data_IF_051009784848
#
_entry.id   IF_051009784848
#
_cell.length_a   1.000
_cell.length_b   1.000
_cell.length_c   1.000
_cell.angle_alpha   90.00
_cell.angle_beta   90.00
_cell.angle_gamma   90.00
#
_symmetry.space_group_name_H-M   'P 1'
#
loop_
_entity.id
_entity.type
_entity.pdbx_description
1 polymer ?
#
# COMPACT_ATOMS: atom_id res chain seq x y z
N UNK A 1 -33.70 16.59 -18.76
CA UNK A 1 -33.11 15.01 -18.46
C UNK A 1 -32.26 14.94 -19.70
N UNK A 2 -30.97 14.69 -18.74
CA UNK A 2 -29.57 14.14 -19.24
C UNK A 2 -28.40 13.85 -18.08
N UNK A 3 -28.55 12.74 -17.45
CA UNK A 3 -27.77 12.66 -16.33
C UNK A 3 -25.93 12.48 -16.99
N UNK A 4 -25.54 13.63 -16.37
CA UNK A 4 -23.64 13.43 -16.21
C UNK A 4 -23.15 12.48 -15.47
N UNK A 5 -23.31 10.71 -15.89
CA UNK A 5 -23.42 9.67 -15.18
C UNK A 5 -21.29 9.83 -15.41
N UNK A 6 -20.53 10.33 -15.42
CA UNK A 6 -19.33 10.25 -15.46
C UNK A 6 -18.26 10.90 -14.24
N UNK A 7 -18.67 10.87 -13.28
CA UNK A 7 -18.29 10.83 -11.93
C UNK A 7 -18.26 9.61 -10.68
N UNK A 8 -18.52 8.44 -10.98
CA UNK A 8 -19.06 7.69 -10.39
C UNK A 8 -17.83 6.20 -10.59
N UNK A 9 -16.68 6.40 -9.99
CA UNK A 9 -15.95 4.82 -9.92
C UNK A 9 -14.29 5.39 -9.12
N UNK A 10 -14.22 6.50 -8.43
CA UNK A 10 -13.19 6.76 -7.83
C UNK A 10 -13.17 6.61 -6.39
N UNK A 11 -14.44 5.66 -5.55
CA UNK A 11 -14.43 5.62 -4.43
C UNK A 11 -15.20 4.87 -3.50
N UNK A 12 -15.73 3.22 -4.46
CA UNK A 12 -15.66 2.21 -4.19
C UNK A 12 -14.32 1.13 -3.56
N UNK A 13 -14.42 1.87 -2.16
CA UNK A 13 -13.50 1.00 -1.33
C UNK A 13 -12.84 -0.56 -1.61
N UNK A 14 -11.80 -0.49 -1.23
CA UNK A 14 -11.07 -1.49 -1.99
C UNK A 14 -10.80 -2.90 -0.86
N UNK A 15 -11.26 -3.21 -0.78
CA UNK A 15 -11.62 -4.87 0.23
C UNK A 15 -11.16 -5.73 -0.51
N UNK A 16 -12.25 -5.90 -1.39
CA UNK A 16 -12.60 -6.70 -2.79
C UNK A 16 -11.28 -7.36 -3.26
N UNK A 17 -10.77 -6.24 -4.16
CA UNK A 17 -9.29 -6.11 -5.24
C UNK A 17 -8.44 -6.99 -4.02
N UNK A 18 -8.51 -6.41 -2.97
CA UNK A 18 -7.31 -6.94 -1.97
C UNK A 18 -7.60 -8.78 -1.72
N UNK A 19 -8.79 -8.73 -1.13
CA UNK A 19 -9.30 -10.23 -1.30
C UNK A 19 -8.87 -10.99 -2.38
N UNK A 20 -9.39 -10.67 -3.35
CA UNK A 20 -8.98 -11.35 -4.83
C UNK A 20 -7.28 -11.33 -5.29
N UNK A 21 -6.37 -10.50 -4.67
CA UNK A 21 -5.14 -10.38 -5.07
C UNK A 21 -4.94 -11.41 -4.47
N UNK A 22 -5.08 -11.39 -2.57
CA UNK A 22 -4.35 -12.49 -1.55
C UNK A 22 -4.69 -13.83 -2.37
N UNK A 23 -6.00 -13.90 -2.81
CA UNK A 23 -6.10 -15.53 -3.35
C UNK A 23 -5.65 -16.04 -4.93
N UNK A 24 -5.03 -15.08 -5.77
CA UNK A 24 -4.35 -14.93 -7.02
C UNK A 24 -2.81 -15.09 -5.95
N UNK A 25 -2.14 -14.53 -5.06
CA UNK A 25 -0.89 -14.77 -4.48
C UNK A 25 -0.94 -16.24 -3.92
N UNK A 26 -1.95 -17.05 -3.13
CA UNK A 26 -2.30 -18.42 -3.00
C UNK A 26 -2.10 -19.23 -4.13
N UNK A 27 -2.51 -18.46 -5.00
CA UNK A 27 -2.68 -19.64 -6.60
C UNK A 27 -0.59 -19.46 -6.91
N UNK A 28 -0.53 -18.18 -7.18
CA UNK A 28 1.10 -17.79 -8.11
C UNK A 28 1.59 -16.56 -6.80
N UNK A 29 2.27 -17.23 -5.84
CA UNK A 29 2.97 -16.02 -5.03
C UNK A 29 3.79 -15.17 -5.74
N UNK A 30 4.55 -15.08 -7.40
CA UNK A 30 5.42 -14.00 -8.09
C UNK A 30 4.05 -13.31 -9.33
N UNK A 31 2.82 -13.16 -8.73
CA UNK A 31 2.27 -12.73 -9.45
C UNK A 31 2.52 -10.75 -9.43
N UNK A 32 3.09 -9.90 -10.36
CA UNK A 32 2.96 -8.87 -9.98
C UNK A 32 2.16 -7.75 -9.86
N UNK A 33 0.98 -8.16 -10.77
CA UNK A 33 -0.35 -7.54 -10.47
C UNK A 33 -1.12 -7.51 -9.30
N UNK A 34 -1.09 -8.70 -8.62
CA UNK A 34 -1.69 -8.95 -7.00
C UNK A 34 -0.54 -8.26 -6.35
N UNK A 35 0.24 -8.14 -6.25
CA UNK A 35 1.35 -7.71 -5.44
C UNK A 35 1.42 -6.16 -5.78
N UNK A 36 0.71 -5.80 -7.19
CA UNK A 36 1.11 -4.04 -7.32
C UNK A 36 -0.31 -3.88 -6.34
N UNK A 37 -1.34 -4.50 -6.64
CA UNK A 37 -2.71 -4.24 -5.52
C UNK A 37 -2.14 -3.80 -4.24
N UNK A 38 -1.79 -4.93 -3.77
CA UNK A 38 -1.38 -4.59 -2.32
C UNK A 38 -0.55 -3.48 -2.16
N UNK A 39 0.56 -3.28 -2.76
CA UNK A 39 1.48 -2.16 -2.50
C UNK A 39 0.30 -0.75 -2.74
N UNK A 40 -0.49 -0.32 -3.62
CA UNK A 40 -1.72 0.69 -3.26
C UNK A 40 -2.27 0.38 -2.19
N UNK A 41 -2.84 -0.90 -1.70
CA UNK A 41 -3.67 -0.62 -0.55
C UNK A 41 -2.42 -0.15 0.53
N UNK A 42 -1.13 -0.96 1.11
CA UNK A 42 -0.61 -0.74 1.77
C UNK A 42 0.02 0.75 1.87
N UNK A 43 0.06 1.32 1.02
CA UNK A 43 0.25 3.60 0.60
C UNK A 43 -0.80 3.82 1.23
N UNK A 44 -1.78 3.76 1.16
CA UNK A 44 -3.19 4.21 1.79
C UNK A 44 -3.93 3.70 3.11
N UNK A 45 -2.88 3.04 4.12
CA UNK A 45 -3.17 2.24 5.16
C UNK A 45 -1.64 2.96 5.75
N UNK A 46 -1.93 3.00 7.02
CA UNK A 46 -1.00 3.01 8.02
C UNK A 46 0.29 2.71 8.12
N UNK A 47 1.81 2.85 8.33
CA UNK A 47 2.40 1.88 8.25
C UNK A 47 2.50 0.45 9.21
N UNK A 48 2.01 0.56 10.08
CA UNK A 48 1.75 -0.62 11.06
C UNK A 48 1.07 -1.93 10.47
N UNK A 49 0.39 -1.28 9.78
CA UNK A 49 -1.16 -2.32 9.03
C UNK A 49 0.14 -2.54 7.79
N UNK A 50 0.67 -1.65 7.10
CA UNK A 50 1.29 -1.68 5.76
C UNK A 50 2.75 -2.67 5.82
N UNK A 51 3.40 -2.54 6.94
CA UNK A 51 4.59 -3.20 7.38
C UNK A 51 4.32 -4.61 6.94
N UNK A 52 3.51 -5.43 7.65
CA UNK A 52 3.33 -7.04 7.23
C UNK A 52 2.87 -7.02 5.76
N UNK A 53 2.38 -6.36 5.25
CA UNK A 53 2.57 -6.59 3.41
C UNK A 53 3.92 -6.13 2.65
N UNK A 54 4.38 -5.32 2.95
CA UNK A 54 6.02 -4.52 2.70
C UNK A 54 6.86 -6.22 2.80
N UNK A 55 6.98 -6.29 4.70
CA UNK A 55 7.99 -7.56 5.07
C UNK A 55 7.43 -8.44 3.87
N UNK A 56 6.63 -9.06 4.22
CA UNK A 56 6.04 -10.42 2.37
C UNK A 56 6.51 -10.22 1.50
N UNK A 57 6.70 -8.79 1.12
CA UNK A 57 7.28 -8.65 -0.20
C UNK A 57 8.65 -8.67 -0.65
N UNK A 58 9.49 -7.81 0.37
CA UNK A 58 10.69 -7.91 0.33
C UNK A 58 10.93 -9.44 0.57
N UNK A 59 10.65 -9.98 1.09
CA UNK A 59 10.68 -11.64 1.68
C UNK A 59 10.17 -12.52 0.43
N UNK A 60 9.60 -12.11 -0.74
CA UNK A 60 9.37 -12.73 -1.62
C UNK A 60 9.94 -12.59 -3.02
N UNK A 61 10.62 -11.09 -2.89
CA UNK A 61 11.47 -10.39 -3.90
C UNK A 61 12.76 -9.99 -3.14
N UNK A 62 13.75 -10.29 -2.75
CA UNK A 62 14.71 -10.01 -1.84
C UNK A 62 15.52 -9.21 -2.83
N UNK A 63 15.96 -9.57 -4.19
CA UNK A 63 16.93 -9.32 -4.83
C UNK A 63 16.34 -7.66 -5.68
N UNK A 64 14.97 -7.34 -5.22
CA UNK A 64 14.20 -6.39 -5.94
C UNK A 64 14.56 -5.36 -4.94
N UNK A 65 15.25 -4.23 -5.13
CA UNK A 65 16.23 -3.04 -4.83
C UNK A 65 14.37 -1.72 -4.51
N UNK A 66 13.96 -2.13 -5.96
CA UNK A 66 12.44 -1.17 -5.91
C UNK A 66 11.81 -1.31 -4.97
N UNK A 67 11.58 -2.70 -4.44
CA UNK A 67 10.51 -3.04 -3.38
C UNK A 67 11.02 -2.45 -1.79
N UNK A 68 12.54 -2.83 -1.82
CA UNK A 68 12.94 -2.44 -0.36
C UNK A 68 12.96 -0.71 -0.39
N UNK A 69 13.09 -0.21 -1.98
CA UNK A 69 13.23 1.35 -1.36
C UNK A 69 11.95 1.73 -0.96
N UNK A 70 10.31 1.51 -1.70
CA UNK A 70 9.17 1.73 -0.87
C UNK A 70 9.08 1.26 0.25
N UNK A 71 9.44 0.30 0.80
CA UNK A 71 9.41 0.66 2.42
C UNK A 71 9.74 0.80 2.81
N UNK A 72 11.30 1.20 2.96
CA UNK A 72 12.11 2.48 3.80
C UNK A 72 11.60 3.72 3.33
N UNK A 73 10.93 4.22 2.41
CA UNK A 73 10.16 5.35 2.04
C UNK A 73 9.11 5.49 3.04
N UNK A 74 8.40 4.80 2.85
CA UNK A 74 7.18 4.74 4.07
C UNK A 74 7.25 4.72 5.38
N UNK A 75 8.10 3.96 5.53
CA UNK A 75 9.10 4.33 6.93
C UNK A 75 9.95 5.74 7.77
N UNK A 76 10.39 6.23 6.50
CA UNK A 76 11.40 7.56 6.67
C UNK A 76 9.71 8.77 6.84
N UNK A 77 8.75 8.47 5.92
CA UNK A 77 8.34 9.31 5.70
C UNK A 77 6.91 9.54 7.08
N UNK A 78 6.30 8.32 7.68
CA UNK A 78 6.08 8.28 9.36
C UNK A 78 6.92 8.97 10.22
N UNK A 79 8.16 8.86 10.25
CA UNK A 79 9.20 9.48 10.97
C UNK A 79 9.30 11.01 10.86
N UNK A 80 9.68 11.08 9.57
CA UNK A 80 9.46 12.62 9.39
C UNK A 80 7.98 13.22 9.85
N UNK A 81 6.77 12.98 9.44
CA UNK A 81 5.30 13.17 10.09
C UNK A 81 5.62 13.55 11.37
N UNK A 82 5.96 12.20 12.07
CA UNK A 82 6.30 12.29 13.87
C UNK A 82 6.75 13.14 14.37
N UNK A 83 8.12 13.60 14.09
CA UNK A 83 9.44 14.35 14.25
C UNK A 83 8.37 15.80 13.90
N UNK A 84 7.96 16.00 13.33
CA UNK A 84 7.28 17.53 12.81
C UNK A 84 6.02 18.09 13.36
N UNK A 85 5.30 17.10 14.10
CA UNK A 85 4.02 17.17 14.81
C UNK A 85 4.66 17.06 16.41
N UNK A 86 5.95 16.79 16.52
CA UNK A 86 6.27 16.97 18.16
C UNK A 86 6.93 17.98 18.30
N UNK A 87 7.62 18.68 17.40
CA UNK A 87 8.13 19.91 16.85
C UNK A 87 7.12 20.90 17.27
N UNK A 88 6.00 20.52 16.43
CA UNK A 88 4.62 21.47 16.25
C UNK A 88 3.66 21.75 17.45
N UNK A 89 3.63 20.92 18.66
CA UNK A 89 2.93 20.73 20.10
C UNK A 89 4.23 21.35 20.70
N UNK A 90 5.44 21.02 20.55
CA UNK A 90 6.45 21.62 21.86
C UNK A 90 6.45 23.17 21.65
N UNK A 91 6.28 23.73 20.89
CA UNK A 91 6.02 25.01 20.68
C UNK A 91 4.47 25.96 21.14
#
# INVERSE_FOLDING_TARGET
MSGDGATEQAAEYVPEKVKKAEKKLEENPYDLDAWSILIREAQNQPIDKARKTYERLVAQFPSSGRFWKLYIEAEVTILFYFSYIIRNIAN
#
